data_IF_151616119897
#
_entry.id   IF_151616119897
#
_cell.length_a   1.000
_cell.length_b   1.000
_cell.length_c   1.000
_cell.angle_alpha   90.00
_cell.angle_beta   90.00
_cell.angle_gamma   90.00
#
_symmetry.space_group_name_H-M   'P 1'
#
loop_
_entity.id
_entity.type
_entity.pdbx_description
1 polymer ?
#
# COMPACT_ATOMS: atom_id res chain seq x y z
N UNK A 1 -16.99 -10.48 -53.50
CA UNK A 1 -16.29 -10.76 -52.16
C UNK A 1 -15.57 -9.22 -51.76
N UNK A 2 -15.92 -8.58 -50.87
CA UNK A 2 -15.37 -7.10 -50.86
C UNK A 2 -13.81 -6.90 -50.30
N UNK A 3 -12.89 -6.40 -51.18
CA UNK A 3 -11.79 -6.35 -50.62
C UNK A 3 -11.44 -5.79 -48.97
N UNK A 4 -12.55 -5.00 -48.42
CA UNK A 4 -12.35 -5.57 -46.84
C UNK A 4 -12.53 -6.25 -45.88
N UNK A 5 -13.32 -7.40 -46.36
CA UNK A 5 -12.91 -8.50 -45.76
C UNK A 5 -11.71 -9.21 -45.74
N UNK A 6 -11.15 -9.15 -46.64
CA UNK A 6 -10.01 -9.86 -46.85
C UNK A 6 -8.11 -9.17 -45.54
N UNK A 7 -8.39 -7.74 -46.27
CA UNK A 7 -7.67 -6.79 -45.38
C UNK A 7 -8.14 -6.97 -43.94
N UNK A 8 -9.18 -7.49 -43.51
CA UNK A 8 -9.91 -7.36 -42.04
C UNK A 8 -9.19 -8.67 -41.44
N UNK A 9 -9.47 -9.74 -42.16
CA UNK A 9 -8.90 -10.84 -42.17
C UNK A 9 -7.51 -11.06 -41.87
N UNK A 10 -6.52 -10.50 -42.21
CA UNK A 10 -5.07 -10.50 -42.68
C UNK A 10 -4.96 -9.67 -41.35
N UNK A 11 -5.17 -8.48 -41.19
CA UNK A 11 -5.14 -7.47 -40.02
C UNK A 11 -5.71 -8.39 -38.36
N UNK A 12 -6.58 -9.49 -38.29
CA UNK A 12 -6.64 -10.17 -37.35
C UNK A 12 -5.97 -11.06 -37.03
N UNK A 13 -5.57 -11.65 -38.36
CA UNK A 13 -4.46 -12.75 -38.13
C UNK A 13 -2.94 -12.21 -37.67
N UNK A 14 -2.83 -11.06 -38.80
CA UNK A 14 -1.55 -10.17 -38.44
C UNK A 14 -1.24 -9.64 -36.49
N UNK A 15 -2.86 -9.36 -35.95
CA UNK A 15 -3.25 -8.94 -34.66
C UNK A 15 -2.83 -10.18 -33.75
N UNK A 16 -3.40 -11.56 -33.97
CA UNK A 16 -3.40 -12.48 -33.10
C UNK A 16 -2.10 -13.10 -33.28
N UNK A 17 -1.05 -13.34 -34.45
CA UNK A 17 0.53 -13.72 -34.47
C UNK A 17 1.27 -12.85 -33.82
N UNK A 18 0.85 -11.35 -33.35
CA UNK A 18 1.40 -10.52 -32.80
C UNK A 18 0.88 -10.71 -31.36
N UNK A 19 -0.15 -11.09 -30.73
CA UNK A 19 -0.35 -10.99 -29.21
C UNK A 19 0.03 -12.75 -29.16
N UNK A 20 -0.22 -13.50 -29.93
CA UNK A 20 0.80 -15.19 -29.68
C UNK A 20 2.27 -14.64 -29.46
N UNK A 21 3.18 -14.27 -30.19
CA UNK A 21 4.40 -13.99 -30.36
C UNK A 21 4.82 -13.31 -29.21
N UNK A 22 4.00 -11.77 -29.25
CA UNK A 22 4.83 -11.09 -28.02
C UNK A 22 6.11 -10.51 -28.69
N UNK A 23 6.39 -10.36 -29.97
CA UNK A 23 7.94 -10.00 -29.88
C UNK A 23 8.58 -9.34 -29.74
N UNK A 24 8.12 -8.32 -29.00
CA UNK A 24 8.31 -6.81 -28.25
C UNK A 24 8.52 -6.89 -26.78
N UNK A 25 7.91 -8.27 -26.12
CA UNK A 25 7.55 -8.06 -24.82
C UNK A 25 6.57 -6.88 -23.90
N UNK A 26 5.69 -6.61 -24.75
CA UNK A 26 4.84 -5.44 -24.29
C UNK A 26 3.75 -6.03 -23.30
N UNK A 27 3.42 -7.24 -23.16
CA UNK A 27 2.38 -8.11 -22.29
C UNK A 27 3.07 -7.67 -21.17
N UNK A 28 1.97 -7.39 -20.15
CA UNK A 28 1.80 -7.38 -18.70
C UNK A 28 2.64 -8.62 -17.90
N UNK A 29 2.59 -9.47 -18.55
CA UNK A 29 3.10 -11.15 -18.34
C UNK A 29 4.24 -11.60 -19.07
N UNK A 30 4.74 -10.77 -20.03
CA UNK A 30 6.15 -11.37 -20.63
C UNK A 30 7.54 -12.05 -19.68
N UNK A 31 7.25 -11.29 -18.27
CA UNK A 31 8.51 -11.62 -17.94
C UNK A 31 8.56 -12.32 -16.77
N UNK A 32 7.07 -12.77 -16.65
CA UNK A 32 6.41 -13.88 -15.51
C UNK A 32 5.92 -15.30 -16.10
N UNK A 33 6.73 -15.95 -16.68
CA UNK A 33 5.97 -17.39 -17.01
C UNK A 33 5.67 -18.16 -16.01
N UNK A 34 5.42 -18.25 -14.73
CA UNK A 34 4.56 -18.63 -14.14
C UNK A 34 3.76 -17.78 -13.15
N UNK A 35 3.35 -17.00 -14.05
CA UNK A 35 1.81 -16.02 -13.70
C UNK A 35 0.50 -16.79 -13.70
N UNK A 36 0.23 -16.66 -12.82
CA UNK A 36 -1.16 -17.14 -12.46
C UNK A 36 -2.25 -16.12 -11.76
N UNK A 37 -3.84 -16.34 -12.19
CA UNK A 37 -4.16 -15.45 -11.53
C UNK A 37 -5.86 -16.18 -11.29
N UNK A 38 -5.73 -15.42 -9.91
CA UNK A 38 -6.58 -16.66 -8.41
C UNK A 38 -7.90 -15.81 -8.63
N UNK A 39 -8.69 -16.15 -8.49
CA UNK A 39 -10.09 -15.03 -8.14
C UNK A 39 -10.26 -14.54 -7.19
N UNK A 40 -10.90 -13.00 -7.00
CA UNK A 40 -10.45 -12.43 -5.80
C UNK A 40 -12.35 -12.08 -5.64
N UNK A 41 -12.75 -12.58 -3.82
CA UNK A 41 -14.49 -12.91 -3.69
C UNK A 41 -14.61 -11.64 -3.52
N UNK A 42 -14.47 -10.11 -4.89
CA UNK A 42 -14.89 -8.89 -4.81
C UNK A 42 -16.08 -9.14 -4.10
N UNK A 43 -16.51 -7.90 -2.87
CA UNK A 43 -18.32 -7.70 -2.84
C UNK A 43 -18.99 -7.35 -3.66
N UNK A 44 -20.59 -7.51 -3.22
CA UNK A 44 -21.32 -6.84 -4.63
C UNK A 44 -21.59 -5.69 -4.18
N UNK A 45 -22.06 -5.21 -5.47
CA UNK A 45 -21.97 -3.40 -5.33
C UNK A 45 -23.10 -3.18 -4.21
N UNK A 46 -23.77 -3.63 -3.77
CA UNK A 46 -25.09 -3.70 -3.00
C UNK A 46 -24.51 -3.53 -1.71
N UNK A 47 -23.55 -4.06 -1.35
CA UNK A 47 -22.85 -3.92 0.12
C UNK A 47 -21.90 -2.55 0.32
N UNK A 48 -21.57 -1.92 -1.09
CA UNK A 48 -20.71 -1.12 -0.81
C UNK A 48 -21.62 0.11 0.04
N UNK A 49 -20.73 1.16 0.35
CA UNK A 49 -21.51 2.35 1.19
C UNK A 49 -21.23 3.22 0.05
N UNK A 50 -22.99 3.79 0.17
CA UNK A 50 -23.23 4.75 -0.43
C UNK A 50 -22.79 5.93 -0.71
N UNK A 51 -22.48 6.69 0.23
CA UNK A 51 -21.99 7.53 0.90
C UNK A 51 -20.90 7.80 -0.04
N UNK A 52 -20.83 9.50 -0.62
CA UNK A 52 -19.50 9.88 -1.50
C UNK A 52 -19.30 11.39 -1.24
N UNK A 53 -18.01 11.45 -1.34
CA UNK A 53 -18.13 13.08 -1.10
C UNK A 53 -18.21 13.98 -2.26
N UNK A 54 -19.37 14.27 -2.38
CA UNK A 54 -19.51 15.13 -3.76
C UNK A 54 -18.43 16.86 -3.85
N UNK A 55 -18.58 17.23 -2.77
CA UNK A 55 -17.84 18.50 -2.85
C UNK A 55 -16.17 18.23 -3.15
N UNK A 56 -16.00 17.15 -3.48
CA UNK A 56 -14.24 16.86 -3.36
C UNK A 56 -13.23 17.75 -2.43
N UNK A 57 -13.50 16.90 -0.86
CA UNK A 57 -12.87 18.20 -0.21
C UNK A 57 -11.53 18.09 -0.20
N UNK A 58 -11.03 16.90 -0.74
CA UNK A 58 -9.32 16.36 -1.03
C UNK A 58 -8.42 17.86 -1.89
N UNK A 59 -9.61 18.22 -2.64
CA UNK A 59 -8.95 19.31 -3.64
C UNK A 59 -8.94 20.51 -2.75
N UNK A 60 -9.15 20.71 -1.57
CA UNK A 60 -8.65 21.76 -0.62
C UNK A 60 -8.04 21.50 0.22
N UNK A 61 -6.98 20.44 -0.19
CA UNK A 61 -5.70 20.46 0.21
C UNK A 61 -5.00 21.15 0.22
N UNK A 62 -3.50 21.78 1.35
CA UNK A 62 -2.11 22.49 0.84
C UNK A 62 -1.71 21.10 0.33
N UNK A 63 -0.81 21.27 -0.70
CA UNK A 63 0.77 20.42 -0.99
C UNK A 63 1.92 21.21 -0.51
N UNK A 64 2.45 20.46 0.60
CA UNK A 64 3.80 20.94 0.98
C UNK A 64 5.06 19.59 0.26
N UNK A 65 5.89 20.73 -0.02
CA UNK A 65 7.49 19.79 0.07
C UNK A 65 7.71 19.37 -0.92
N UNK A 66 6.81 20.06 -2.37
CA UNK A 66 6.81 19.54 -3.74
C UNK A 66 7.97 19.85 -4.59
N UNK A 67 8.49 18.10 -5.01
CA UNK A 67 9.84 18.26 -5.57
C UNK A 67 11.18 17.83 -4.47
N UNK A 68 10.75 18.11 -3.05
CA UNK A 68 12.01 17.69 -2.07
C UNK A 68 11.90 16.48 -1.32
N UNK A 69 11.33 16.02 -2.09
CA UNK A 69 10.98 14.31 -1.23
C UNK A 69 10.47 13.16 -2.69
N UNK A 70 10.71 12.52 -2.38
CA UNK A 70 10.38 11.31 -3.78
C UNK A 70 9.46 10.55 -3.17
N UNK A 71 8.16 10.31 -2.90
CA UNK A 71 7.14 8.90 -2.24
C UNK A 71 7.13 8.81 -0.99
N UNK A 72 6.76 9.66 -0.28
CA UNK A 72 6.35 10.08 1.10
C UNK A 72 5.37 8.94 1.23
N UNK A 73 5.23 7.73 1.77
CA UNK A 73 4.45 7.19 2.13
C UNK A 73 3.64 6.74 3.38
N UNK A 74 4.62 6.57 4.32
CA UNK A 74 4.03 6.99 6.12
C UNK A 74 4.49 8.15 7.05
N UNK A 75 4.08 8.58 7.22
CA UNK A 75 4.09 10.22 7.88
C UNK A 75 4.08 9.92 9.60
N UNK A 76 5.06 9.96 10.33
CA UNK A 76 4.83 9.76 11.85
C UNK A 76 5.44 10.84 12.34
N UNK A 77 4.80 11.42 13.61
CA UNK A 77 5.28 11.94 14.32
C UNK A 77 6.16 11.79 15.62
N UNK A 78 7.18 11.78 16.22
CA UNK A 78 7.95 11.41 17.06
C UNK A 78 7.06 11.43 18.76
N UNK A 79 7.68 10.56 19.85
CA UNK A 79 6.93 11.03 21.27
C UNK A 79 6.97 12.37 21.66
N UNK A 80 7.83 13.45 21.24
CA UNK A 80 7.68 14.71 21.78
C UNK A 80 6.56 15.67 20.75
N UNK A 81 6.07 14.96 19.69
CA UNK A 81 5.42 15.45 18.89
C UNK A 81 6.09 16.40 17.61
N UNK A 82 7.41 16.22 17.75
CA UNK A 82 8.51 16.74 16.16
C UNK A 82 7.83 16.02 14.80
N UNK A 83 8.27 16.46 13.90
CA UNK A 83 7.92 15.99 12.69
C UNK A 83 7.37 16.65 11.40
N UNK A 84 6.93 15.65 10.36
CA UNK A 84 6.67 14.48 9.85
C UNK A 84 8.13 13.99 9.74
N UNK A 85 7.93 12.75 10.01
CA UNK A 85 8.88 11.79 9.65
C UNK A 85 8.54 10.64 8.62
N UNK A 86 9.49 10.38 7.68
CA UNK A 86 8.84 9.61 6.18
C UNK A 86 10.33 8.90 5.47
N UNK A 87 9.48 7.48 5.03
CA UNK A 87 10.22 6.71 4.43
C UNK A 87 9.92 7.41 2.70
N UNK A 88 11.12 7.61 1.90
CA UNK A 88 11.32 8.33 0.36
C UNK A 88 11.88 6.68 -0.23
N UNK A 89 11.56 7.27 -1.63
CA UNK A 89 11.94 6.34 -2.54
C UNK A 89 13.60 6.11 -2.84
N UNK A 90 13.91 6.66 -2.01
CA UNK A 90 15.75 6.41 -2.41
C UNK A 90 15.98 5.29 -0.81
N UNK A 91 15.03 4.53 -0.20
CA UNK A 91 15.23 4.25 1.08
C UNK A 91 15.47 4.58 2.04
N UNK A 92 15.65 6.26 2.15
CA UNK A 92 16.06 6.88 3.65
C UNK A 92 14.56 6.60 4.19
N UNK A 93 14.74 7.25 5.62
CA UNK A 93 13.52 7.81 6.17
C UNK A 93 14.59 9.49 6.40
N UNK A 94 13.58 10.51 6.29
CA UNK A 94 14.08 11.86 6.56
C UNK A 94 12.95 12.45 7.66
N UNK A 95 13.31 13.35 8.53
CA UNK A 95 12.63 13.93 9.63
C UNK A 95 12.73 15.62 8.78
N UNK A 96 11.44 16.22 8.98
CA UNK A 96 11.10 17.71 9.18
C UNK A 96 11.43 18.43 10.29
N UNK A 97 12.63 19.46 10.22
CA UNK A 97 12.70 19.61 11.59
C UNK A 97 11.62 20.96 11.68
N UNK A 98 11.23 21.56 10.56
CA UNK A 98 10.27 22.72 10.74
C UNK A 98 10.92 23.86 9.89
N UNK A 99 12.33 23.77 9.59
CA UNK A 99 12.53 24.36 8.60
C UNK A 99 13.30 23.47 7.02
N UNK A 100 14.08 22.61 7.10
CA UNK A 100 14.95 21.56 6.21
C UNK A 100 14.23 20.13 6.14
N UNK A 101 14.64 19.11 5.52
CA UNK A 101 14.14 17.61 5.34
C UNK A 101 16.40 17.63 5.80
N UNK A 102 16.19 16.51 7.43
CA UNK A 102 17.02 16.60 7.44
C UNK A 102 17.52 14.43 7.37
N UNK A 103 18.53 13.89 7.09
CA UNK A 103 18.61 12.53 6.91
C UNK A 103 18.38 11.84 8.44
N UNK A 104 17.58 11.29 8.88
CA UNK A 104 17.12 10.49 9.73
C UNK A 104 17.77 8.61 9.60
N UNK A 105 17.45 8.01 9.31
CA UNK A 105 17.61 6.49 8.90
C UNK A 105 18.00 6.41 7.35
N UNK A 106 18.47 5.30 7.69
CA UNK A 106 18.91 4.41 6.52
C UNK A 106 18.53 2.56 6.74
N UNK A 107 17.53 1.97 5.84
CA UNK A 107 17.18 0.67 5.46
C UNK A 107 18.77 -0.27 5.01
N UNK A 108 19.24 0.22 3.63
CA UNK A 108 20.46 -0.67 3.04
C UNK A 108 21.93 -0.49 3.74
N UNK A 109 22.38 -1.19 4.54
CA UNK A 109 23.91 -0.28 4.51
C UNK A 109 24.96 -0.83 3.44
N UNK A 110 24.43 -0.93 2.21
CA UNK A 110 25.07 -0.86 0.47
C UNK A 110 24.51 -0.19 -0.40
N UNK A 111 24.66 0.80 0.39
CA UNK A 111 24.12 2.36 -0.27
C UNK A 111 25.33 3.10 -1.52
N UNK A 112 25.18 2.99 -2.59
CA UNK A 112 25.44 3.00 -3.67
C UNK A 112 25.14 4.44 -4.38
N UNK A 113 25.71 4.67 -5.21
CA UNK A 113 25.59 6.01 -6.28
C UNK A 113 24.07 5.50 -7.25
N UNK A 114 23.97 4.36 -7.19
CA UNK A 114 22.17 4.01 -7.83
C UNK A 114 21.15 4.20 -6.53
N UNK A 115 21.34 4.82 -5.78
CA UNK A 115 20.64 5.30 -4.98
C UNK A 115 20.55 7.13 -4.43
N UNK A 116 21.31 7.53 -5.35
CA UNK A 116 21.50 9.03 -5.27
C UNK A 116 20.14 9.40 -5.81
N UNK A 117 19.83 10.89 -5.44
CA UNK A 117 18.08 11.49 -5.54
C UNK A 117 17.92 11.18 -7.06
N UNK A 118 16.95 11.32 -7.28
CA UNK A 118 16.33 10.85 -8.79
C UNK A 118 14.74 12.07 -8.93
N UNK A 119 14.48 12.64 -9.89
CA UNK A 119 13.74 13.60 -10.06
C UNK A 119 12.10 12.63 -9.87
N UNK A 120 11.52 11.48 -9.82
CA UNK A 120 10.59 11.29 -9.57
C UNK A 120 10.61 9.29 -8.81
N UNK A 121 9.86 8.99 -8.28
CA UNK A 121 9.55 8.21 -7.35
C UNK A 121 9.78 6.84 -8.29
N UNK A 122 8.92 6.66 -9.23
CA UNK A 122 9.42 5.64 -10.48
C UNK A 122 10.48 5.34 -10.55
N UNK A 123 11.07 6.33 -10.51
CA UNK A 123 12.39 6.38 -11.19
C UNK A 123 13.49 5.35 -10.02
N UNK A 124 13.10 5.33 -9.10
CA UNK A 124 13.81 4.61 -7.81
C UNK A 124 13.58 2.80 -7.88
N UNK A 125 11.82 2.58 -8.55
CA UNK A 125 11.76 0.97 -8.65
C UNK A 125 12.65 0.16 -8.94
N UNK A 126 13.43 -0.19 -10.12
CA UNK A 126 14.33 -0.63 -10.54
C UNK A 126 15.24 -1.21 -9.61
N UNK A 127 15.74 -0.30 -8.27
CA UNK A 127 17.25 -0.05 -7.76
C UNK A 127 16.58 -0.19 -6.41
N UNK A 128 15.37 -0.17 -5.69
CA UNK A 128 14.53 -0.34 -4.74
C UNK A 128 15.46 -1.51 -3.41
N UNK A 129 15.36 -2.84 -4.43
CA UNK A 129 16.26 -3.39 -3.75
C UNK A 129 17.16 -3.93 -3.25
N UNK A 130 18.29 -2.93 -3.61
CA UNK A 130 19.60 -2.26 -3.19
C UNK A 130 19.24 -1.17 -2.34
N UNK A 131 18.43 -0.24 -2.30
CA UNK A 131 18.46 1.02 -1.53
C UNK A 131 17.65 1.28 -0.59
N UNK A 132 16.65 0.47 -0.39
CA UNK A 132 15.50 0.18 0.79
C UNK A 132 14.48 0.80 0.50
N UNK A 133 13.54 0.47 0.38
CA UNK A 133 11.72 1.23 0.67
C UNK A 133 11.33 0.88 1.63
N UNK A 134 11.45 2.19 2.78
CA UNK A 134 10.54 2.08 4.00
C UNK A 134 9.10 2.48 3.85
N UNK A 135 8.57 1.62 3.90
CA UNK A 135 7.08 1.82 3.52
C UNK A 135 5.92 2.52 5.09
N UNK A 136 5.92 1.68 5.68
CA UNK A 136 5.27 1.67 7.24
C UNK A 136 6.52 2.11 8.10
N UNK A 137 6.11 2.97 9.00
CA UNK A 137 6.78 3.72 10.28
C UNK A 137 6.04 3.63 11.57
N UNK A 138 6.61 3.40 12.49
CA UNK A 138 6.17 3.80 14.14
C UNK A 138 7.06 3.80 14.55
N UNK A 139 6.74 4.67 15.72
CA UNK A 139 7.76 5.18 16.94
C UNK A 139 7.25 3.97 18.15
N UNK A 140 8.17 3.66 19.12
CA UNK A 140 8.33 2.97 20.23
C UNK A 140 7.86 4.33 21.14
N UNK A 141 6.75 4.50 21.43
CA UNK A 141 6.38 5.65 22.49
C UNK A 141 7.17 5.75 24.14
N UNK A 142 7.70 4.50 24.51
CA UNK A 142 8.50 4.41 25.46
C UNK A 142 9.93 4.62 25.20
N UNK A 143 10.02 3.66 24.27
CA UNK A 143 11.73 3.75 24.10
C UNK A 143 12.34 5.25 23.00
N UNK A 144 11.37 5.37 22.10
CA UNK A 144 11.62 6.43 21.43
C UNK A 144 12.52 5.56 19.84
N UNK A 145 12.29 4.32 19.61
CA UNK A 145 12.88 3.80 18.52
C UNK A 145 11.90 3.70 17.70
N UNK A 146 12.16 3.72 16.51
CA UNK A 146 11.31 3.75 15.03
C UNK A 146 11.83 2.26 14.56
N UNK A 147 10.24 1.98 14.58
CA UNK A 147 10.71 0.50 13.49
C UNK A 147 10.21 0.83 12.10
N UNK A 148 10.56 0.48 11.44
CA UNK A 148 10.67 0.55 9.94
C UNK A 148 9.82 -1.04 9.35
N UNK A 149 8.84 -0.78 8.72
CA UNK A 149 8.91 -1.86 7.72
C UNK A 149 9.22 -1.15 6.01
N UNK A 150 10.10 -2.14 5.76
CA UNK A 150 11.08 -2.13 4.90
C UNK A 150 10.37 -2.95 3.70
N UNK A 151 9.91 -2.62 2.19
CA UNK A 151 9.57 -3.57 1.12
C UNK A 151 10.27 -4.16 0.62
N UNK A 152 11.25 -4.89 1.06
CA UNK A 152 12.48 -5.64 0.14
C UNK A 152 13.21 -6.22 1.75
N UNK A 153 13.34 -5.64 2.97
CA UNK A 153 14.99 -5.82 4.06
C UNK A 153 14.01 -6.67 5.19
N UNK A 154 12.70 -6.40 5.17
CA UNK A 154 11.52 -6.76 6.10
C UNK A 154 11.20 -6.10 7.01
N UNK A 155 11.32 -6.46 8.48
CA UNK A 155 11.07 -5.59 9.87
C UNK A 155 12.54 -5.23 10.40
N UNK A 156 12.48 -3.86 10.51
CA UNK A 156 13.47 -3.26 10.88
C UNK A 156 13.27 -2.24 12.46
N UNK A 157 13.90 -2.05 13.22
CA UNK A 157 14.58 -0.85 14.15
C UNK A 157 15.73 0.31 14.32
N UNK A 158 15.47 1.36 14.88
CA UNK A 158 16.61 1.93 14.51
C UNK A 158 15.81 3.57 16.09
N UNK A 159 17.16 3.25 16.62
CA UNK A 159 17.50 3.86 18.04
C UNK A 159 16.90 5.65 17.50
N UNK A 160 16.36 6.51 18.37
CA UNK A 160 16.28 8.00 18.51
C UNK A 160 17.01 8.66 17.72
N UNK A 161 18.38 8.26 18.35
CA UNK A 161 19.51 9.15 17.08
C UNK A 161 19.77 8.93 15.55
N UNK A 162 18.83 8.19 14.96
CA UNK A 162 18.46 7.40 13.70
C UNK A 162 20.05 6.77 13.52
N UNK A 163 20.28 7.15 11.88
CA UNK A 163 21.49 6.09 11.31
C UNK A 163 21.11 5.20 10.89
N UNK A 164 21.65 3.84 10.52
CA UNK A 164 21.60 2.49 10.02
C UNK A 164 21.24 1.86 10.71
N UNK A 165 19.89 1.40 10.04
CA UNK A 165 18.26 0.54 10.88
C UNK A 165 19.31 -1.11 10.94
N UNK A 166 18.32 -1.78 11.92
CA UNK A 166 19.33 -3.31 12.44
C UNK A 166 18.10 -3.82 11.79
N UNK A 167 18.00 -5.07 11.61
CA UNK A 167 17.29 -5.58 10.80
C UNK A 167 16.87 -6.82 12.32
N UNK A 168 15.49 -6.61 12.24
CA UNK A 168 14.68 -7.95 13.04
C UNK A 168 14.22 -8.77 12.00
N UNK A 169 13.43 -8.99 11.28
CA UNK A 169 12.94 -10.28 10.42
C UNK A 169 12.46 -9.91 9.55
N UNK A 170 13.43 -10.59 8.58
CA UNK A 170 12.99 -10.86 6.63
C UNK A 170 12.71 -12.59 6.55
N UNK A 171 12.11 -13.41 7.32
CA UNK A 171 11.89 -14.42 7.31
C UNK A 171 11.07 -14.58 8.27
N UNK A 172 9.61 -15.48 8.19
CA UNK A 172 8.82 -16.58 9.38
C UNK A 172 8.59 -18.04 8.84
N UNK A 173 8.41 -18.78 9.31
CA UNK A 173 8.50 -20.24 8.88
C UNK A 173 9.01 -20.98 7.49
N UNK A 174 10.32 -20.38 7.96
CA UNK A 174 11.19 -20.53 6.26
C UNK A 174 10.77 -20.18 5.36
N UNK A 175 9.91 -19.27 5.33
CA UNK A 175 9.58 -18.55 4.44
C UNK A 175 9.49 -17.07 3.98
N UNK A 176 10.44 -16.32 2.89
CA UNK A 176 11.15 -15.10 3.18
C UNK A 176 9.52 -14.08 3.62
N UNK A 177 10.03 -13.53 3.80
CA UNK A 177 9.38 -11.67 3.55
C UNK A 177 9.73 -10.92 2.17
N UNK A 178 9.04 -11.26 1.39
CA UNK A 178 8.56 -10.28 0.07
C UNK A 178 8.58 -8.80 -0.18
N UNK A 179 7.62 -8.23 0.85
CA UNK A 179 7.10 -6.97 0.84
C UNK A 179 6.22 -6.59 2.01
N UNK A 180 7.04 -6.52 2.56
CA UNK A 180 7.03 -5.85 4.35
C UNK A 180 5.98 -4.50 4.01
N UNK A 181 4.76 -4.48 4.58
CA UNK A 181 4.56 -3.19 4.30
C UNK A 181 4.16 -1.92 5.40
N UNK A 182 3.18 -2.47 6.09
CA UNK A 182 2.80 -1.71 7.19
C UNK A 182 3.23 -2.32 8.76
N UNK A 183 3.29 -1.22 9.97
CA UNK A 183 3.29 -2.19 11.14
C UNK A 183 2.60 -1.29 12.16
N UNK A 184 2.75 -1.96 13.02
CA UNK A 184 1.87 -1.25 14.23
C UNK A 184 2.67 -1.76 15.98
N UNK A 185 2.26 -0.98 17.26
CA UNK A 185 3.43 -1.35 18.32
C UNK A 185 1.74 -1.76 19.17
N UNK A 186 2.35 -2.39 20.46
CA UNK A 186 1.17 -2.67 20.95
C UNK A 186 1.87 -2.24 22.88
N UNK A 187 1.24 -2.06 24.06
CA UNK A 187 1.76 -1.51 25.09
C UNK A 187 3.10 -1.92 25.58
N UNK A 188 2.63 -3.68 25.35
CA UNK A 188 3.67 -4.47 25.71
C UNK A 188 5.27 -4.38 24.89
N UNK A 189 5.12 -3.84 23.28
CA UNK A 189 5.92 -3.76 22.61
C UNK A 189 5.82 -4.39 21.36
N UNK A 190 5.07 -5.93 21.45
CA UNK A 190 5.23 -6.47 20.19
C UNK A 190 4.68 -6.20 18.89
N UNK A 191 5.35 -5.92 17.92
CA UNK A 191 5.20 -5.48 16.86
C UNK A 191 3.91 -6.46 15.99
N UNK A 192 3.47 -5.94 15.23
CA UNK A 192 1.76 -6.55 14.02
C UNK A 192 1.96 -6.42 13.16
N UNK A 193 2.48 -6.93 12.06
CA UNK A 193 2.75 -6.43 10.76
C UNK A 193 2.65 -6.84 9.57
N UNK A 194 2.34 -6.53 8.28
CA UNK A 194 2.00 -6.75 7.48
C UNK A 194 3.22 -7.72 6.20
N UNK A 195 3.03 -8.55 5.62
CA UNK A 195 3.78 -8.88 4.59
C UNK A 195 3.01 -8.95 3.03
N UNK A 196 2.53 -8.45 2.21
CA UNK A 196 1.83 -8.13 1.36
C UNK A 196 1.65 -9.27 0.21
N UNK A 197 3.31 -9.93 -0.02
CA UNK A 197 3.00 -11.21 -0.89
C UNK A 197 4.23 -11.81 -0.25
N UNK A 198 4.03 -13.52 -0.56
CA UNK A 198 5.53 -13.81 -0.18
C UNK A 198 5.80 -14.49 -1.89
N UNK A 199 5.40 -14.35 -2.85
CA UNK A 199 5.42 -14.02 -4.55
C UNK A 199 6.02 -13.01 -4.96
N UNK A 200 6.00 -11.89 -4.53
CA UNK A 200 6.16 -10.50 -5.52
C UNK A 200 6.53 -9.85 -4.43
N UNK A 201 7.93 -8.70 -4.89
CA UNK A 201 8.33 -7.78 -4.20
C UNK A 201 7.52 -6.92 -4.74
N UNK A 202 8.09 -5.04 -3.86
CA UNK A 202 7.28 -3.73 -4.35
C UNK A 202 7.75 -3.67 -5.81
N UNK A 203 8.76 -3.79 -6.03
CA UNK A 203 9.12 -3.33 -7.58
C UNK A 203 7.68 -3.99 -8.82
N UNK A 204 7.22 -5.41 -8.45
CA UNK A 204 6.31 -6.38 -9.09
C UNK A 204 5.06 -6.06 -8.77
N UNK A 205 4.35 -4.85 -7.81
CA UNK A 205 3.21 -4.68 -7.40
C UNK A 205 2.02 -4.98 -8.30
N UNK A 206 2.57 -4.17 -9.42
CA UNK A 206 1.23 -4.37 -10.60
C UNK A 206 1.20 -5.73 -11.13
N UNK A 207 2.16 -6.80 -10.75
CA UNK A 207 1.68 -7.85 -11.24
C UNK A 207 1.23 -8.74 -9.80
N UNK A 208 1.67 -8.42 -8.78
CA UNK A 208 0.87 -8.52 -7.68
C UNK A 208 -1.00 -8.68 -7.45
N UNK A 209 -0.62 -7.08 -7.81
CA UNK A 209 -2.21 -6.82 -8.05
C UNK A 209 -3.54 -7.52 -9.58
N UNK A 210 -2.38 -8.22 -10.60
CA UNK A 210 -3.05 -8.65 -11.85
C UNK A 210 -3.31 -9.84 -11.43
N UNK A 211 -2.46 -10.46 -10.56
CA UNK A 211 -2.56 -11.87 -10.38
C UNK A 211 -3.71 -12.09 -9.37
N UNK A 212 -4.22 -11.50 -8.38
CA UNK A 212 -5.08 -11.35 -6.99
C UNK A 212 -3.98 -12.40 -6.23
N UNK A 213 -2.77 -12.09 -6.08
CA UNK A 213 -1.94 -13.30 -5.18
C UNK A 213 -2.50 -12.72 -3.70
N UNK A 214 -2.83 -14.57 -3.36
CA UNK A 214 -3.76 -14.38 -1.85
C UNK A 214 -2.29 -15.09 -0.91
N UNK A 215 -0.91 -14.98 -1.16
CA UNK A 215 0.11 -15.63 -0.50
C UNK A 215 0.23 -14.88 0.94
N UNK A 216 -0.43 -13.74 0.62
CA UNK A 216 -0.29 -12.30 1.82
C UNK A 216 -0.25 -12.89 3.43
N UNK A 217 0.05 -12.56 4.14
CA UNK A 217 0.42 -12.38 5.62
C UNK A 217 0.38 -11.11 6.57
N UNK A 218 -0.22 -11.43 7.90
CA UNK A 218 0.03 -10.61 8.93
C UNK A 218 1.03 -11.54 9.81
N UNK A 219 1.91 -11.03 10.70
CA UNK A 219 2.76 -11.14 11.60
C UNK A 219 2.89 -10.52 12.58
N UNK A 220 3.24 -11.00 13.50
CA UNK A 220 3.35 -10.59 15.07
C UNK A 220 5.13 -10.90 15.35
N UNK A 221 5.96 -9.84 15.93
CA UNK A 221 6.93 -9.98 16.45
C UNK A 221 7.08 -9.69 17.73
N UNK A 222 7.48 -10.70 18.84
CA UNK A 222 8.33 -10.09 20.08
C UNK A 222 9.71 -9.82 20.03
N UNK A 223 9.89 -8.52 21.01
CA UNK A 223 11.12 -8.23 20.77
C UNK A 223 12.23 -8.89 21.83
N UNK A 224 10.87 -9.36 23.04
CA UNK A 224 11.87 -9.80 23.91
C UNK A 224 11.92 -11.49 23.85
N UNK A 225 11.38 -12.16 23.29
CA UNK A 225 11.45 -13.63 23.24
C UNK A 225 12.30 -13.99 21.51
N UNK A 226 12.29 -12.40 20.79
CA UNK A 226 12.85 -12.86 18.92
C UNK A 226 12.12 -13.52 18.44
N UNK A 227 10.65 -13.86 18.79
CA UNK A 227 10.20 -14.94 17.98
C UNK A 227 9.28 -14.01 16.91
N UNK A 228 9.13 -14.95 15.87
CA UNK A 228 7.86 -14.11 14.94
C UNK A 228 6.83 -15.27 14.59
N UNK A 229 5.22 -14.86 14.90
CA UNK A 229 4.40 -16.17 14.59
C UNK A 229 3.46 -15.20 13.81
N UNK A 230 3.15 -16.11 12.52
CA UNK A 230 2.07 -15.79 11.49
C UNK A 230 0.77 -15.77 11.83
N UNK A 231 0.42 -14.55 12.25
CA UNK A 231 -1.29 -14.57 12.61
C UNK A 231 -2.54 -15.05 11.70
N UNK A 232 -2.26 -14.53 10.26
CA UNK A 232 -3.39 -14.84 9.06
C UNK A 232 -2.67 -15.04 7.95
N UNK A 233 -3.04 -15.95 7.16
CA UNK A 233 -2.70 -16.45 5.97
C UNK A 233 -3.34 -16.27 4.96
N UNK A 234 -2.94 -16.21 3.68
CA UNK A 234 -3.88 -16.45 2.63
C UNK A 234 -4.53 -15.20 2.56
N UNK A 235 -3.91 -13.92 2.31
CA UNK A 235 -4.68 -12.97 2.44
C UNK A 235 -4.09 -12.42 0.85
N UNK A 236 -5.42 -11.73 0.00
CA UNK A 236 -5.34 -10.77 -0.56
C UNK A 236 -4.59 -9.55 -0.63
N UNK A 237 -3.66 -9.41 -1.09
CA UNK A 237 -2.62 -7.80 -0.72
C UNK A 237 -2.85 -7.27 0.37
N UNK A 238 -2.40 -7.68 2.06
CA UNK A 238 -2.35 -7.08 2.72
C UNK A 238 -1.06 -6.12 3.18
N UNK A 239 -2.16 -4.89 3.56
CA UNK A 239 -1.71 -3.55 3.15
C UNK A 239 -1.23 -2.69 4.73
N UNK A 240 -2.24 -1.80 4.72
CA UNK A 240 -2.09 -1.33 6.17
C UNK A 240 -2.69 -2.34 7.54
N UNK A 241 -1.62 -1.85 8.53
CA UNK A 241 -2.70 -2.54 10.23
C UNK A 241 -2.36 -1.28 10.94
N UNK A 242 -2.94 -1.19 11.83
CA UNK A 242 -3.30 -0.42 13.20
C UNK A 242 -4.46 -0.90 14.20
N UNK A 243 -3.77 -0.87 15.58
CA UNK A 243 -4.19 -1.35 16.80
C UNK A 243 -5.31 -0.09 17.20
N UNK A 244 -6.47 -0.68 17.71
CA UNK A 244 -7.77 -0.26 18.26
C UNK A 244 -7.13 0.39 19.44
N UNK A 245 -7.45 1.67 19.84
CA UNK A 245 -7.31 2.52 21.13
C UNK A 245 -7.26 1.82 22.11
N UNK A 246 -8.06 1.17 22.42
CA UNK A 246 -8.29 0.02 23.60
C UNK A 246 -7.48 -0.82 23.73
N UNK A 247 -6.49 -0.94 22.73
CA UNK A 247 -5.57 -2.57 22.30
C UNK A 247 -6.36 -3.68 22.24
N UNK A 248 -7.82 -3.83 22.19
CA UNK A 248 -8.26 -5.40 21.74
C UNK A 248 -8.43 -6.05 20.66
N UNK A 249 -7.80 -5.25 19.80
CA UNK A 249 -7.97 -5.66 18.62
C UNK A 249 -7.01 -4.82 17.60
N UNK A 250 -6.45 -5.59 16.31
CA UNK A 250 -6.25 -4.69 15.16
C UNK A 250 -7.44 -4.73 14.53
N UNK A 251 -6.79 -3.77 13.30
CA UNK A 251 -7.37 -3.85 11.70
C UNK A 251 -6.29 -3.70 10.91
N UNK A 252 -6.96 -4.78 9.87
CA UNK A 252 -5.75 -4.65 8.68
C UNK A 252 -6.34 -4.87 7.73
N UNK A 253 -5.92 -4.19 6.03
CA UNK A 253 -6.49 -3.95 5.38
C UNK A 253 -6.48 -5.81 4.26
N UNK A 254 -7.40 -5.63 3.54
CA UNK A 254 -7.37 -6.32 2.44
C UNK A 254 -7.53 -6.04 1.49
N UNK A 255 -6.20 -5.82 0.48
CA UNK A 255 -5.99 -4.89 -0.56
C UNK A 255 -6.86 -5.12 -1.63
N UNK A 256 -6.82 -6.04 -2.48
CA UNK A 256 -7.08 -6.76 -3.26
C UNK A 256 -8.49 -6.87 -3.30
N UNK A 257 -9.38 -7.09 -2.00
CA UNK A 257 -10.63 -7.54 -1.88
C UNK A 257 -11.23 -6.12 -1.57
N UNK A 258 -10.74 -4.84 -1.33
CA UNK A 258 -11.64 -4.04 -1.22
C UNK A 258 -12.44 -3.92 -0.14
N UNK A 259 -11.41 -4.88 1.57
CA UNK A 259 -12.44 -4.61 2.49
C UNK A 259 -11.27 -4.46 3.85
N UNK A 260 -11.74 -4.41 5.49
CA UNK A 260 -11.13 -4.33 6.59
C UNK A 260 -11.57 -5.34 7.34
N UNK A 261 -10.28 -6.23 7.87
CA UNK A 261 -10.50 -6.67 8.32
C UNK A 261 -10.04 -6.83 10.08
N UNK A 262 -10.85 -7.42 11.37
CA UNK A 262 -10.31 -6.70 12.58
C UNK A 262 -9.92 -8.58 13.45
N UNK A 263 -8.92 -8.72 13.81
CA UNK A 263 -8.30 -9.60 14.35
C UNK A 263 -8.27 -9.47 16.07
N UNK A 264 -9.10 -10.20 16.68
CA UNK A 264 -8.69 -9.91 18.29
C UNK A 264 -7.69 -10.34 18.57
N UNK A 265 -7.46 -9.23 19.71
CA UNK A 265 -6.10 -9.38 20.38
C UNK A 265 -6.70 -10.23 22.10
N UNK A 266 -7.53 -9.62 22.73
CA UNK A 266 -8.47 -9.88 23.87
C UNK A 266 -9.54 -10.06 23.92
N UNK A 267 -10.11 -10.57 24.95
CA UNK A 267 -11.66 -11.32 24.81
C UNK A 267 -11.80 -13.14 24.62
N UNK A 268 -12.84 -13.08 24.45
CA UNK A 268 -13.29 -14.71 24.03
C UNK A 268 -13.06 -14.73 22.78
N UNK A 269 -13.08 -14.20 22.03
CA UNK A 269 -12.77 -14.15 20.53
C UNK A 269 -11.14 -14.12 20.34
N UNK A 270 -10.44 -13.87 20.92
CA UNK A 270 -8.89 -13.63 21.06
C UNK A 270 -8.34 -14.70 20.07
N UNK A 271 -7.68 -14.53 19.45
CA UNK A 271 -7.18 -15.29 18.20
C UNK A 271 -7.82 -15.48 16.97
N UNK A 272 -8.76 -14.90 16.67
CA UNK A 272 -10.02 -15.21 15.62
C UNK A 272 -10.04 -13.65 15.15
N UNK A 273 -10.15 -13.84 13.62
CA UNK A 273 -10.69 -12.73 12.64
C UNK A 273 -11.82 -12.35 11.95
N UNK A 274 -12.31 -11.40 11.92
CA UNK A 274 -13.56 -11.58 11.11
C UNK A 274 -13.78 -9.96 10.03
N UNK A 275 -14.24 -10.07 9.28
CA UNK A 275 -14.66 -8.75 8.59
C UNK A 275 -15.30 -7.47 9.25
N UNK A 276 -14.52 -6.04 9.18
CA UNK A 276 -14.81 -4.91 9.90
C UNK A 276 -15.28 -4.30 9.03
N UNK A 277 -15.03 -3.85 7.95
CA UNK A 277 -15.90 -3.22 6.80
C UNK A 277 -15.52 -3.30 5.54
N UNK A 278 -16.98 -3.41 4.56
CA UNK A 278 -15.99 -3.21 3.18
C UNK A 278 -16.11 -1.81 2.78
N UNK A 279 -15.00 -1.53 1.84
CA UNK A 279 -14.66 -0.41 1.43
C UNK A 279 -15.53 0.19 -0.05
N UNK A 280 -15.26 0.68 -1.03
CA UNK A 280 -15.65 1.53 -1.98
C UNK A 280 -14.56 1.14 -2.80
N UNK A 281 -13.38 1.05 -2.72
CA UNK A 281 -12.54 1.17 -2.93
C UNK A 281 -11.04 0.14 -2.61
N UNK A 282 -10.22 0.04 -2.70
CA UNK A 282 -8.49 -0.73 -2.17
C UNK A 282 -8.16 0.02 -1.96
N UNK A 283 -7.82 -0.51 -0.20
CA UNK A 283 -7.05 0.11 0.91
C UNK A 283 -5.94 0.18 0.77
N UNK A 284 -4.56 1.25 1.25
CA UNK A 284 -3.58 1.35 1.23
C UNK A 284 -3.24 1.41 2.85
N UNK A 285 -2.73 2.32 3.50
CA UNK A 285 -3.00 1.96 5.23
C UNK A 285 -3.61 2.41 5.91
N UNK A 286 -4.24 1.80 7.23
CA UNK A 286 -5.07 2.32 8.12
C UNK A 286 -4.56 3.24 9.36
N UNK A 287 -4.68 4.07 10.08
CA UNK A 287 -4.49 4.95 11.07
C UNK A 287 -5.43 5.08 11.99
N UNK A 288 -5.32 5.05 13.67
CA UNK A 288 -6.20 4.97 14.91
C UNK A 288 -5.64 6.36 15.11
N UNK A 289 -6.87 7.20 14.82
CA UNK A 289 -7.03 8.79 15.78
C UNK A 289 -7.03 8.39 17.39
N UNK A 290 -6.97 9.59 17.87
CA UNK A 290 -6.77 10.39 18.95
C UNK A 290 -8.05 9.52 19.80
N UNK A 291 -9.32 9.73 18.60
CA UNK A 291 -10.59 9.05 19.57
C UNK A 291 -11.00 7.51 19.03
N UNK A 292 -9.81 7.05 18.84
CA UNK A 292 -10.17 5.61 18.19
C UNK A 292 -10.97 5.51 16.93
N UNK A 293 -10.98 6.15 15.83
CA UNK A 293 -11.72 6.10 14.64
C UNK A 293 -10.33 5.68 13.63
N UNK A 294 -10.79 4.64 12.97
CA UNK A 294 -9.73 4.11 11.60
C UNK A 294 -10.04 5.25 10.30
N UNK A 295 -9.03 6.26 10.36
CA UNK A 295 -8.58 6.69 8.68
C UNK A 295 -8.10 5.79 7.84
N UNK A 296 -8.72 5.88 6.46
CA UNK A 296 -7.92 4.48 5.59
C UNK A 296 -7.40 5.44 4.05
N UNK A 297 -6.84 4.92 3.90
CA UNK A 297 -6.29 5.31 2.57
C UNK A 297 -6.62 4.69 1.38
N UNK A 298 -7.34 4.78 0.82
CA UNK A 298 -8.00 4.38 -0.49
C UNK A 298 -7.15 4.84 -1.17
N UNK A 299 -6.06 3.29 -2.43
CA UNK A 299 -5.28 4.37 -3.44
C UNK A 299 -5.95 4.42 -4.65
N UNK A 300 -7.11 3.52 -5.14
CA UNK A 300 -8.79 3.76 -6.11
C UNK A 300 -9.96 3.43 -5.75
N UNK A 301 -11.08 4.22 -6.17
CA UNK A 301 -12.33 3.31 -5.68
C UNK A 301 -12.20 2.36 -7.14
N UNK A 302 -12.96 1.07 -6.89
CA UNK A 302 -13.77 -0.08 -7.69
C UNK A 302 -14.10 0.37 -8.82
N UNK A 303 -13.58 0.01 -10.04
CA UNK A 303 -14.16 0.21 -11.38
C UNK A 303 -15.09 -1.15 -11.65
N UNK A 304 -15.57 -0.58 -13.03
CA UNK A 304 -16.36 -1.96 -12.98
C UNK A 304 -15.31 -3.04 -13.98
N UNK A 305 -14.36 -2.65 -14.69
CA UNK A 305 -12.83 -3.24 -14.59
C UNK A 305 -12.68 -3.96 -13.77
N UNK A 306 -12.20 -3.92 -13.18
CA UNK A 306 -11.50 -4.27 -11.62
C UNK A 306 -12.62 -5.74 -10.86
N UNK A 307 -14.00 -4.72 -11.12
CA UNK A 307 -14.91 -6.29 -10.83
C UNK A 307 -15.26 -7.65 -11.96
N UNK A 308 -15.02 -7.08 -12.65
CA UNK A 308 -14.89 -8.16 -13.79
C UNK A 308 -13.72 -8.79 -13.88
N UNK A 309 -12.34 -8.30 -13.40
CA UNK A 309 -11.51 -8.97 -13.94
C UNK A 309 -11.14 -9.78 -12.47
N UNK A 310 -11.63 -9.49 -11.18
CA UNK A 310 -11.60 -10.25 -9.85
C UNK A 310 -12.51 -11.72 -10.34
N UNK A 311 -13.89 -11.37 -10.33
CA UNK A 311 -14.36 -12.80 -10.64
C UNK A 311 -14.23 -13.55 -12.15
N UNK A 312 -13.41 -12.93 -13.03
CA UNK A 312 -13.12 -13.71 -14.56
C UNK A 312 -11.73 -14.04 -14.30
N UNK A 313 -10.68 -14.50 -13.62
CA UNK A 313 -9.47 -14.73 -13.62
C UNK A 313 -9.16 -15.25 -14.87
N UNK A 314 -9.73 -16.49 -15.54
CA UNK A 314 -9.09 -16.77 -17.00
C UNK A 314 -9.25 -15.39 -17.96
N UNK A 315 -10.40 -14.82 -17.92
CA UNK A 315 -10.78 -13.37 -18.92
C UNK A 315 -9.42 -12.10 -18.30
N UNK A 316 -9.15 -12.18 -16.73
CA UNK A 316 -7.78 -11.58 -16.51
C UNK A 316 -6.66 -11.95 -17.15
N UNK A 317 -6.32 -12.47 -17.31
CA UNK A 317 -5.06 -13.60 -17.46
C UNK A 317 -5.24 -13.60 -19.34
N UNK A 318 -6.17 -13.85 -19.92
CA UNK A 318 -6.31 -13.55 -21.44
C UNK A 318 -5.81 -11.57 -21.88
N UNK A 319 -6.46 -10.95 -21.03
CA UNK A 319 -6.22 -9.38 -21.33
C UNK A 319 -5.20 -9.44 -20.89
N UNK A 320 -4.20 -9.93 -20.03
CA UNK A 320 -3.14 -9.40 -19.41
C UNK A 320 -1.88 -10.05 -20.71
N UNK A 321 -2.56 -10.96 -21.13
CA UNK A 321 -1.29 -11.36 -22.02
C UNK A 321 -1.32 -10.74 -23.65
N UNK A 322 -2.32 -10.11 -23.67
CA UNK A 322 -2.39 -9.08 -25.01
C UNK A 322 -1.11 -7.76 -25.09
N UNK A 323 -0.82 -7.46 -25.74
CA UNK A 323 0.86 -6.72 -26.12
C UNK A 323 0.12 -5.33 -25.31
N UNK A 324 -0.12 -4.97 -24.05
CA UNK A 324 -0.42 -3.97 -23.89
C UNK A 324 0.48 -3.89 -22.47
N UNK A 325 1.27 -2.72 -22.24
CA UNK A 325 2.35 -2.71 -21.41
C UNK A 325 1.20 -2.58 -19.90
N UNK A 326 1.90 -3.01 -18.99
CA UNK A 326 1.05 -3.17 -17.77
C UNK A 326 1.22 -1.95 -17.46
N UNK A 327 1.35 -0.48 -17.43
CA UNK A 327 1.15 0.51 -16.72
C UNK A 327 -0.73 0.82 -17.62
N UNK A 328 -0.64 0.85 -18.54
CA UNK A 328 -1.80 0.95 -19.17
C UNK A 328 -2.79 0.17 -18.71
N UNK A 329 -2.57 -1.41 -18.59
CA UNK A 329 -3.61 -2.27 -18.03
C UNK A 329 -4.15 -2.04 -16.81
N UNK A 330 -3.25 -1.53 -15.72
CA UNK A 330 -3.12 -0.60 -14.48
C UNK A 330 -4.06 -0.07 -14.63
N UNK A 331 -4.02 1.13 -15.43
CA UNK A 331 -4.45 2.11 -16.01
C UNK A 331 -6.09 1.75 -15.79
N UNK A 332 -6.45 0.93 -16.49
CA UNK A 332 -7.89 0.65 -16.72
C UNK A 332 -8.33 0.05 -15.79
N UNK A 333 -7.71 -0.53 -15.04
CA UNK A 333 -8.10 -1.65 -13.43
C UNK A 333 -8.55 -0.25 -12.77
N UNK A 334 -7.94 0.75 -12.76
CA UNK A 334 -8.05 1.68 -11.32
C UNK A 334 -9.22 2.66 -12.16
N UNK A 335 -9.47 2.28 -12.94
CA UNK A 335 -10.92 3.29 -13.47
C UNK A 335 -10.05 4.57 -14.45
N UNK A 336 -9.18 4.50 -15.00
CA UNK A 336 -8.44 5.36 -16.19
C UNK A 336 -7.95 6.85 -15.76
N UNK A 337 -7.57 6.61 -14.30
CA UNK A 337 -7.03 7.84 -14.11
C UNK A 337 -6.85 7.77 -12.30
N UNK A 338 -5.54 8.24 -11.90
CA UNK A 338 -5.56 8.76 -10.51
C UNK A 338 -6.19 9.41 -9.84
N UNK A 339 -6.56 9.19 -8.45
CA UNK A 339 -7.61 9.41 -7.68
C UNK A 339 -7.60 8.89 -6.30
N UNK A 340 -7.78 10.01 -5.62
CA UNK A 340 -7.45 9.47 -4.24
C UNK A 340 -8.71 9.84 -3.08
N UNK A 341 -9.51 9.28 -2.02
CA UNK A 341 -10.23 8.75 -1.62
C UNK A 341 -9.50 8.90 0.00
N UNK A 342 -9.54 9.49 1.20
CA UNK A 342 -9.58 8.77 2.80
C UNK A 342 -10.88 8.46 3.15
N UNK A 343 -10.98 7.64 3.98
CA UNK A 343 -12.27 7.16 4.58
C UNK A 343 -11.73 6.82 6.28
N UNK A 344 -13.49 7.64 6.95
CA UNK A 344 -13.20 7.63 8.03
C UNK A 344 -14.24 6.37 9.14
N UNK A 345 -13.55 5.28 9.23
CA UNK A 345 -14.69 4.40 10.13
C UNK A 345 -14.88 4.90 11.98
N UNK A 346 -15.84 4.27 12.77
CA UNK A 346 -16.21 4.14 14.17
C UNK A 346 -15.20 2.94 14.09
N UNK A 347 -15.09 2.93 15.70
CA UNK A 347 -14.82 1.38 15.98
C UNK A 347 -15.31 -0.14 16.20
N UNK A 348 -16.93 0.50 15.58
CA UNK A 348 -17.90 -0.60 15.51
C UNK A 348 -17.77 -1.09 14.07
N UNK A 349 -16.74 -0.18 13.01
CA UNK A 349 -16.63 -0.47 11.56
C UNK A 349 -17.63 0.41 10.77
N UNK A 350 -18.29 1.64 11.64
CA UNK A 350 -19.28 1.92 10.60
C UNK A 350 -18.44 2.86 9.80
N UNK A 351 -19.02 3.29 8.59
CA UNK A 351 -18.51 4.38 7.41
C UNK A 351 -18.82 6.29 8.48
N UNK A 352 -18.26 6.57 8.58
CA UNK A 352 -18.37 8.48 9.30
C UNK A 352 -18.69 9.14 8.55
N UNK A 353 -17.17 9.24 7.29
CA UNK A 353 -16.72 10.43 6.79
C UNK A 353 -16.02 9.57 5.91
N UNK A 354 -15.98 10.54 4.44
CA UNK A 354 -15.96 10.95 2.85
C UNK A 354 -15.07 12.17 2.49
N UNK A 355 -13.86 11.39 2.18
CA UNK A 355 -12.73 12.78 1.96
C UNK A 355 -12.61 12.00 0.34
N UNK A 356 -12.48 13.14 -1.01
CA UNK A 356 -12.17 12.60 -1.97
C UNK A 356 -11.21 13.55 -3.09
N UNK A 357 -10.59 13.44 -3.63
CA UNK A 357 -10.28 13.83 -5.46
C UNK A 357 -10.63 12.88 -5.90
N UNK A 358 -12.19 12.95 -6.68
CA UNK A 358 -12.26 11.78 -7.64
C UNK A 358 -11.62 12.18 -9.02
N UNK A 359 -11.52 13.53 -9.48
CA UNK A 359 -11.09 14.10 -10.42
C UNK A 359 -9.18 14.01 -10.36
N UNK A 360 -8.93 13.93 -9.61
CA UNK A 360 -7.15 13.84 -9.06
C UNK A 360 -6.82 15.46 -9.68
N UNK A 361 -6.97 16.32 -9.12
CA UNK A 361 -6.86 17.77 -9.63
C UNK A 361 -5.70 18.06 -8.88
N UNK A 362 -6.04 17.55 -7.36
CA UNK A 362 -5.29 17.93 -6.44
C UNK A 362 -3.87 16.92 -5.86
N UNK A 363 -5.46 15.88 -5.20
CA UNK A 363 -4.36 14.68 -4.36
C UNK A 363 -4.73 13.54 -5.70
N UNK A 364 -3.77 13.67 -5.94
CA UNK A 364 -4.31 12.10 -7.08
C UNK A 364 -4.25 11.04 -6.46
N UNK A 365 -2.94 10.83 -5.55
CA UNK A 365 -3.14 9.31 -4.72
C UNK A 365 -2.79 9.58 -3.51
N UNK A 366 -3.55 8.62 -2.44
CA UNK A 366 -2.53 8.45 -1.67
C UNK A 366 -2.44 7.36 -0.80
N UNK A 367 -1.51 7.23 -0.24
CA UNK A 367 -0.85 6.14 0.80
C UNK A 367 -1.54 5.87 2.17
N UNK A 368 -1.18 6.55 3.05
CA UNK A 368 -1.67 7.16 3.99
C UNK A 368 -2.39 7.85 4.28
N UNK A 369 -3.25 8.22 5.85
CA UNK A 369 -4.08 9.46 6.19
C UNK A 369 -3.27 9.33 7.64
N UNK A 370 -2.43 10.48 8.13
CA UNK A 370 -2.15 10.51 9.76
C UNK A 370 -3.06 11.96 10.00
N UNK A 371 -3.88 11.60 11.02
CA UNK A 371 -4.36 12.57 11.55
C UNK A 371 -3.42 13.72 13.00
N UNK A 372 -3.28 14.20 12.69
CA UNK A 372 -2.57 15.26 13.92
C UNK A 372 -2.80 16.50 13.71
N UNK A 373 -3.14 17.01 15.26
CA UNK A 373 -3.27 18.82 15.39
C UNK A 373 -4.22 19.34 14.22
N UNK A 374 -6.04 18.70 14.35
CA UNK A 374 -6.88 19.33 13.57
C UNK A 374 -6.30 19.03 11.78
N UNK A 375 -5.43 18.26 11.47
CA UNK A 375 -5.17 17.95 9.74
C UNK A 375 -4.62 16.42 9.69
N UNK A 376 -5.34 16.47 8.55
CA UNK A 376 -5.01 15.26 7.80
C UNK A 376 -3.45 15.50 6.97
N UNK A 377 -2.87 14.51 7.13
CA UNK A 377 -1.33 14.31 7.03
C UNK A 377 -0.97 13.21 6.03
N UNK A 378 -1.25 13.14 4.56
CA UNK A 378 -1.61 12.63 3.66
C UNK A 378 0.30 12.35 2.71
N UNK A 379 0.27 10.85 3.22
CA UNK A 379 1.82 10.68 2.61
C UNK A 379 1.40 9.56 0.99
N UNK A 380 2.13 9.49 0.15
CA UNK A 380 1.79 8.96 -1.35
C UNK A 380 3.39 8.10 -1.96
N UNK A 381 3.01 6.96 -1.92
CA UNK A 381 4.25 6.07 -2.74
C UNK A 381 4.33 6.77 -4.10
N UNK A 382 3.82 7.45 -4.32
CA UNK A 382 3.80 7.74 -6.55
C UNK A 382 3.86 9.67 -6.40
N UNK A 383 3.69 10.12 -5.14
CA UNK A 383 3.63 11.51 -5.43
C UNK A 383 4.79 12.47 -4.70
N UNK A 384 5.47 12.83 -5.15
CA UNK A 384 6.56 13.73 -5.04
C UNK A 384 6.25 15.03 -3.89
N UNK A 385 5.38 14.90 -3.15
CA UNK A 385 5.20 15.70 -1.91
C UNK A 385 4.47 14.96 -0.73
N UNK A 386 3.60 16.12 -0.04
CA UNK A 386 2.87 15.52 1.19
C UNK A 386 1.70 16.77 0.67
N UNK A 387 -0.13 15.70 0.71
CA UNK A 387 -1.09 16.61 1.11
C UNK A 387 -1.82 16.91 2.34
N UNK A 388 -2.07 18.14 2.95
CA UNK A 388 -2.24 18.31 3.91
C UNK A 388 -3.29 18.88 3.82
N UNK A 389 -5.12 18.18 4.90
CA UNK A 389 -6.38 18.59 4.82
C UNK A 389 -6.47 19.04 6.12
N UNK A 390 -6.80 20.54 6.09
CA UNK A 390 -7.69 21.13 7.70
C UNK A 390 -8.95 20.63 7.44
N UNK A 391 -8.83 19.80 9.00
CA UNK A 391 -10.04 19.42 9.52
C UNK A 391 -11.25 20.28 10.48
N UNK A 392 -12.44 20.88 9.49
CA UNK A 392 -12.85 21.77 10.05
C UNK A 392 -14.06 21.73 10.83
#
# INVERSE_FOLDING_TARGET
>A
MAPTGIITGILFLALALYCGLDPFRHSAMSDFPNFESVFIDLPAYSELPVEKDTENLLQKSEIKFLNQIQGPESLVFDPLGKGPYTGVADGRVLFWNGKDWTDFAVTSSNRSELCSPKPSPLSYMKNEHVCGRPLGLRFNKKTGDLYIADAYFGLMVVGPEGGLATLLVNEAEAVPLRFTNDLDIDEEGNIYFTDSSTNYQRRNFMQLVFSGDDSGRVLKYNPTTKETTVLVRNLQFPNGVSLSKDKSFFVFCEGSIGRLRRYWLKGEKAGSSEVFAILPGFPDNVRTNENGEFWVALHCRRSVVSYIYSHYPKLRKFVLKLPIKAKYQYLMQIGGWLHAAALKYSPEGKLIQVLEDSQGKVVKAISEVEEKDGKLWMGSVLMPFVAVYHVV
#
